data_IF_888779426083
#
_entry.id   IF_888779426083
#
_cell.length_a   1.000
_cell.length_b   1.000
_cell.length_c   1.000
_cell.angle_alpha   90.00
_cell.angle_beta   90.00
_cell.angle_gamma   90.00
#
_symmetry.space_group_name_H-M   'P 1'
#
loop_
_entity.id
_entity.type
_entity.pdbx_description
1 polymer ?
#
# COMPACT_ATOMS: atom_id res chain seq x y z
N UNK A 1 -67.17 -54.96 -16.28
CA UNK A 1 -66.53 -54.08 -17.54
C UNK A 1 -65.10 -53.42 -17.04
N UNK A 2 -64.28 -53.03 -17.47
CA UNK A 2 -62.46 -53.31 -17.62
C UNK A 2 -62.07 -53.10 -16.29
N UNK A 3 -60.94 -54.23 -15.82
CA UNK A 3 -59.77 -54.01 -16.43
C UNK A 3 -59.25 -52.68 -15.91
N UNK A 4 -58.09 -52.07 -14.79
CA UNK A 4 -56.96 -52.69 -15.04
C UNK A 4 -56.02 -52.42 -13.70
N UNK A 5 -55.55 -53.29 -13.04
CA UNK A 5 -54.29 -54.21 -13.46
C UNK A 5 -53.41 -53.36 -12.04
N UNK A 6 -53.31 -54.85 -11.19
CA UNK A 6 -51.73 -54.72 -10.76
C UNK A 6 -50.63 -55.03 -10.69
N UNK A 7 -49.61 -54.34 -10.15
CA UNK A 7 -48.30 -54.99 -10.05
C UNK A 7 -47.38 -54.10 -9.01
N UNK A 8 -47.33 -54.80 -7.92
CA UNK A 8 -46.16 -54.52 -7.49
C UNK A 8 -45.30 -55.57 -7.62
N UNK A 9 -43.91 -54.75 -8.09
CA UNK A 9 -42.32 -55.26 -7.50
C UNK A 9 -40.96 -54.20 -8.23
N UNK A 10 -40.27 -53.95 -6.94
CA UNK A 10 -38.74 -54.08 -7.08
C UNK A 10 -38.25 -53.32 -7.77
N UNK A 11 -37.48 -52.14 -6.28
CA UNK A 11 -36.15 -52.19 -6.42
C UNK A 11 -35.22 -52.14 -8.11
N UNK A 12 -34.86 -50.82 -8.09
CA UNK A 12 -33.84 -50.36 -8.67
C UNK A 12 -33.15 -48.80 -7.93
N UNK A 13 -32.34 -49.13 -6.75
CA UNK A 13 -31.87 -48.15 -6.42
C UNK A 13 -30.81 -47.19 -7.44
N UNK A 14 -31.59 -45.72 -7.73
CA UNK A 14 -30.99 -44.86 -8.60
C UNK A 14 -30.15 -43.83 -7.36
N UNK A 15 -29.60 -44.06 -6.56
CA UNK A 15 -27.99 -42.98 -6.06
C UNK A 15 -27.48 -42.61 -7.21
N UNK A 16 -27.64 -41.86 -8.07
CA UNK A 16 -26.58 -41.19 -8.59
C UNK A 16 -25.70 -40.58 -7.46
N UNK A 17 -24.54 -40.70 -8.61
CA UNK A 17 -23.04 -39.82 -7.66
C UNK A 17 -23.57 -38.84 -7.20
N UNK A 18 -24.11 -38.00 -6.02
CA UNK A 18 -24.12 -36.43 -6.08
C UNK A 18 -21.97 -36.31 -6.66
N UNK A 19 -22.69 -35.36 -7.71
CA UNK A 19 -21.41 -34.73 -8.10
C UNK A 19 -20.81 -33.87 -7.34
N UNK A 20 -19.63 -34.34 -5.88
CA UNK A 20 -19.62 -33.45 -5.34
C UNK A 20 -18.60 -32.22 -6.42
N UNK A 21 -19.21 -31.10 -5.86
CA UNK A 21 -18.04 -30.22 -6.92
C UNK A 21 -16.67 -30.34 -7.04
N UNK A 22 -15.96 -30.65 -8.15
CA UNK A 22 -14.13 -30.74 -8.15
C UNK A 22 -13.68 -29.48 -7.45
N UNK A 23 -12.80 -29.33 -6.31
CA UNK A 23 -12.32 -28.30 -5.22
C UNK A 23 -12.34 -27.48 -5.92
N UNK A 24 -11.50 -27.44 -7.39
CA UNK A 24 -11.05 -26.40 -8.21
C UNK A 24 -12.76 -24.94 -8.40
N UNK A 25 -13.70 -25.49 -8.55
CA UNK A 25 -14.82 -24.62 -8.62
C UNK A 25 -14.87 -23.40 -7.39
N UNK A 26 -14.81 -24.32 -6.67
CA UNK A 26 -14.81 -23.43 -5.13
C UNK A 26 -13.72 -22.39 -4.72
N UNK A 27 -12.75 -23.39 -5.42
CA UNK A 27 -11.61 -21.95 -4.68
C UNK A 27 -11.51 -21.01 -5.65
N UNK A 28 -11.96 -20.87 -7.32
CA UNK A 28 -11.97 -19.99 -8.05
C UNK A 28 -13.71 -18.90 -7.47
N UNK A 29 -14.62 -19.32 -7.61
CA UNK A 29 -15.17 -18.50 -6.62
C UNK A 29 -15.47 -18.00 -5.25
N UNK A 30 -14.56 -18.59 -4.49
CA UNK A 30 -13.70 -17.71 -3.39
C UNK A 30 -12.49 -16.50 -3.82
N UNK A 31 -11.94 -17.09 -4.84
CA UNK A 31 -11.17 -15.89 -5.78
C UNK A 31 -11.68 -14.65 -6.06
N UNK A 32 -12.86 -14.94 -6.52
CA UNK A 32 -14.39 -13.81 -7.08
C UNK A 32 -14.64 -13.38 -6.73
N UNK A 33 -14.86 -13.89 -4.89
CA UNK A 33 -15.35 -13.12 -4.52
C UNK A 33 -14.28 -12.29 -3.58
N UNK A 34 -12.92 -12.58 -3.36
CA UNK A 34 -11.73 -11.68 -2.72
C UNK A 34 -11.61 -10.59 -3.86
N UNK A 35 -11.70 -10.72 -5.09
CA UNK A 35 -11.46 -10.24 -5.99
C UNK A 35 -12.31 -9.09 -6.20
N UNK A 36 -13.77 -9.12 -5.97
CA UNK A 36 -15.19 -8.41 -5.71
C UNK A 36 -14.97 -7.13 -4.40
N UNK A 37 -14.66 -7.69 -3.47
CA UNK A 37 -14.36 -7.48 -2.13
C UNK A 37 -12.71 -6.42 -2.17
N UNK A 38 -12.18 -7.17 -2.92
CA UNK A 38 -10.67 -5.68 -2.80
C UNK A 38 -11.16 -4.62 -3.85
N UNK A 39 -12.31 -4.92 -4.58
CA UNK A 39 -12.64 -3.98 -5.76
C UNK A 39 -13.35 -2.80 -4.74
N UNK A 40 -14.10 -3.56 -4.07
CA UNK A 40 -15.34 -2.66 -3.35
C UNK A 40 -14.52 -1.83 -2.34
N UNK A 41 -13.37 -2.55 -1.87
CA UNK A 41 -12.67 -1.49 -0.64
C UNK A 41 -12.10 -0.82 -1.15
N UNK A 42 -11.28 -0.69 -2.24
CA UNK A 42 -10.94 -0.09 -3.24
C UNK A 42 -11.73 1.59 -3.18
N UNK A 43 -13.12 1.30 -3.74
CA UNK A 43 -14.03 2.39 -4.23
C UNK A 43 -14.21 2.88 -2.91
N UNK A 44 -14.87 2.06 -1.82
CA UNK A 44 -14.75 3.33 -0.23
C UNK A 44 -13.96 3.65 0.29
N UNK A 45 -12.59 2.91 -0.32
CA UNK A 45 -11.28 4.07 0.21
C UNK A 45 -11.12 5.14 -0.31
N UNK A 46 -11.30 5.28 -1.88
CA UNK A 46 -11.58 6.56 -2.34
C UNK A 46 -12.71 7.26 -2.15
N UNK A 47 -13.79 7.17 -1.78
CA UNK A 47 -14.95 7.71 -1.40
C UNK A 47 -14.44 8.60 -0.19
N UNK A 48 -13.73 7.42 0.89
CA UNK A 48 -13.44 8.00 2.12
C UNK A 48 -12.37 9.01 1.86
N UNK A 49 -10.84 9.26 1.11
CA UNK A 49 -10.60 9.90 0.62
C UNK A 49 -11.28 11.32 -0.33
N UNK A 50 -12.34 11.58 -0.94
CA UNK A 50 -13.08 12.34 -1.11
C UNK A 50 -13.48 13.29 -0.36
N UNK A 51 -14.52 12.80 0.93
CA UNK A 51 -14.98 13.15 2.10
C UNK A 51 -13.71 13.18 3.14
N UNK A 52 -12.41 13.53 3.14
CA UNK A 52 -11.29 13.72 3.97
C UNK A 52 -11.28 12.91 4.83
N UNK A 53 -11.70 11.77 5.15
CA UNK A 53 -11.74 10.71 5.97
C UNK A 53 -10.51 10.26 5.75
N UNK A 54 -9.71 10.45 6.23
CA UNK A 54 -7.91 9.92 6.23
C UNK A 54 -7.74 8.53 6.71
N UNK A 55 -8.05 8.47 8.04
CA UNK A 55 -7.90 7.14 8.38
C UNK A 55 -8.69 6.11 8.12
N UNK A 56 -10.23 5.92 7.70
CA UNK A 56 -11.02 5.39 7.36
C UNK A 56 -10.14 4.96 6.02
N UNK A 57 -10.12 5.78 4.94
CA UNK A 57 -9.68 5.50 3.48
C UNK A 57 -7.66 4.63 3.70
N UNK A 58 -6.91 5.06 4.59
CA UNK A 58 -6.39 4.59 5.13
C UNK A 58 -6.17 2.72 5.42
N UNK A 59 -7.21 2.72 6.64
CA UNK A 59 -7.18 1.50 6.71
C UNK A 59 -7.90 0.67 5.25
N UNK A 60 -8.73 0.77 4.88
CA UNK A 60 -9.62 0.70 3.88
C UNK A 60 -8.19 -0.15 2.45
N UNK A 61 -7.47 0.99 2.32
CA UNK A 61 -6.14 0.56 1.32
C UNK A 61 -5.56 -0.33 1.79
N UNK A 62 -5.31 -0.29 3.04
CA UNK A 62 -4.47 -1.78 3.42
C UNK A 62 -5.50 -2.49 3.62
N UNK A 63 -6.80 -3.34 4.11
CA UNK A 63 -7.36 -4.15 3.64
C UNK A 63 -7.17 -4.72 2.28
N UNK A 64 -7.21 -3.47 1.04
CA UNK A 64 -7.69 -3.89 0.23
C UNK A 64 -6.00 -4.97 -0.26
N UNK A 65 -5.16 -4.14 0.05
CA UNK A 65 -3.91 -4.39 0.04
C UNK A 65 -3.63 -5.83 0.43
N UNK A 66 -4.28 -6.46 1.58
CA UNK A 66 -3.96 -7.65 1.95
C UNK A 66 -4.83 -8.80 1.52
N UNK A 67 -6.23 -8.20 1.04
CA UNK A 67 -6.80 -9.25 -0.28
C UNK A 67 -5.58 -8.98 -1.37
N UNK A 68 -5.18 -8.60 -1.95
CA UNK A 68 -4.33 -8.70 -3.36
C UNK A 68 -3.73 -9.26 -3.31
N UNK A 69 -3.02 -9.39 -1.86
CA UNK A 69 -1.54 -10.22 -1.53
C UNK A 69 -2.05 -11.70 -1.14
N UNK A 70 -3.23 -12.02 -1.01
CA UNK A 70 -4.05 -13.36 -0.72
C UNK A 70 -4.18 -13.84 -2.02
N UNK A 71 -4.04 -12.86 -3.39
CA UNK A 71 -4.65 -13.00 -4.64
C UNK A 71 -3.45 -13.79 -5.43
N UNK A 72 -2.51 -13.26 -4.84
CA UNK A 72 -1.24 -13.03 -5.82
C UNK A 72 -1.02 -11.83 -6.34
N UNK A 73 -1.75 -10.70 -6.34
CA UNK A 73 -1.91 -9.02 -7.10
C UNK A 73 -0.72 -8.42 -6.46
N UNK A 74 0.33 -9.17 -6.19
CA UNK A 74 1.75 -7.95 -5.47
C UNK A 74 1.41 -6.41 -6.42
N UNK A 75 1.14 -6.21 -7.41
CA UNK A 75 1.35 -4.67 -7.78
C UNK A 75 0.52 -3.81 -7.57
N UNK A 76 -1.22 -4.86 -7.53
CA UNK A 76 -2.34 -3.96 -7.00
C UNK A 76 -2.11 -3.99 -5.20
N UNK A 77 -1.71 -4.91 -4.53
CA UNK A 77 -1.18 -4.60 -3.22
C UNK A 77 -0.28 -3.83 -2.69
N UNK A 78 1.13 -3.50 -3.56
CA UNK A 78 1.43 -2.51 -3.26
C UNK A 78 1.42 -1.04 -3.71
N UNK A 79 1.06 -0.63 -4.52
CA UNK A 79 -0.18 0.34 -4.88
C UNK A 79 -1.15 0.83 -3.53
N UNK A 80 -1.79 -0.07 -3.03
CA UNK A 80 -2.81 0.54 -2.36
C UNK A 80 -2.10 0.45 -0.69
N UNK A 81 -0.73 -0.21 -0.21
CA UNK A 81 -0.16 -0.05 0.67
C UNK A 81 0.38 1.60 0.49
N UNK A 82 0.87 2.06 -0.68
CA UNK A 82 1.32 3.08 -0.72
C UNK A 82 0.29 4.35 -0.88
N UNK A 83 -1.11 3.97 -1.37
CA UNK A 83 -2.35 4.81 -1.14
C UNK A 83 -2.49 4.87 0.29
N UNK A 84 -2.12 3.50 1.11
CA UNK A 84 -2.79 3.77 2.54
C UNK A 84 -1.31 4.72 3.96
N UNK A 85 -0.10 4.75 3.24
CA UNK A 85 0.91 5.50 3.61
C UNK A 85 0.45 6.83 3.53
N UNK A 86 0.54 7.34 1.76
CA UNK A 86 -0.59 8.88 1.64
C UNK A 86 -1.13 9.39 2.86
N UNK A 87 -1.77 8.39 2.62
CA UNK A 87 -3.49 8.81 3.55
C UNK A 87 -3.47 9.06 5.36
N UNK A 88 -2.44 7.86 5.41
CA UNK A 88 -1.86 8.14 7.17
C UNK A 88 -0.88 9.36 7.54
N UNK A 89 -0.34 9.41 6.36
CA UNK A 89 0.85 11.10 5.88
C UNK A 89 -0.04 12.42 6.25
N UNK A 90 -1.67 12.75 5.96
CA UNK A 90 -2.34 12.82 6.19
C UNK A 90 -3.21 13.61 7.70
N UNK A 91 -2.91 12.63 8.63
CA UNK A 91 -3.44 12.43 9.49
C UNK A 91 -2.74 13.64 10.69
N UNK A 92 -2.85 14.70 11.42
CA UNK A 92 -2.06 15.31 11.41
C UNK A 92 -1.09 15.04 12.71
N UNK A 93 0.20 15.62 12.27
CA UNK A 93 1.31 15.56 12.46
C UNK A 93 1.91 14.85 14.42
N UNK A 94 0.92 15.12 14.86
CA UNK A 94 1.40 14.38 16.31
C UNK A 94 0.99 13.37 16.58
N UNK A 95 0.02 12.19 15.55
CA UNK A 95 -0.03 11.22 15.96
C UNK A 95 0.92 9.71 15.60
N UNK A 96 1.80 9.44 16.78
CA UNK A 96 2.76 8.62 16.59
C UNK A 96 2.26 7.29 15.77
N UNK A 97 1.17 7.02 16.36
CA UNK A 97 0.17 5.93 15.62
C UNK A 97 0.32 5.84 13.59
N UNK A 98 -0.28 7.34 13.56
CA UNK A 98 -0.47 7.45 12.27
C UNK A 98 1.01 7.47 11.50
N UNK A 99 1.74 8.02 11.89
CA UNK A 99 3.18 7.89 10.99
C UNK A 99 4.39 6.58 11.80
N UNK A 100 4.03 5.78 12.70
CA UNK A 100 3.83 4.47 12.60
C UNK A 100 3.56 3.74 11.74
N UNK A 101 1.97 3.85 11.40
CA UNK A 101 1.80 2.98 10.54
C UNK A 101 2.02 3.43 9.03
N UNK A 102 2.27 5.09 8.87
CA UNK A 102 2.65 5.43 7.46
C UNK A 102 3.88 4.69 7.17
N UNK A 103 5.71 4.31 8.19
CA UNK A 103 6.09 4.06 8.03
C UNK A 103 5.95 2.17 7.74
N UNK A 104 5.53 1.68 8.53
CA UNK A 104 5.45 0.23 8.32
C UNK A 104 4.43 0.23 6.33
N UNK A 105 3.57 0.76 6.03
CA UNK A 105 2.93 0.82 4.98
C UNK A 105 4.06 1.40 3.66
N UNK A 106 4.61 2.20 3.58
CA UNK A 106 5.97 2.68 2.78
C UNK A 106 6.81 1.16 2.66
N UNK A 107 7.74 0.43 3.95
CA UNK A 107 8.62 -0.26 4.13
C UNK A 107 7.87 -1.45 3.58
N UNK A 108 6.61 -1.82 3.28
CA UNK A 108 5.96 -3.30 3.13
C UNK A 108 5.70 -2.85 1.39
N UNK A 109 5.60 -1.67 1.16
CA UNK A 109 5.08 -1.37 -0.18
C UNK A 109 6.60 -1.59 -1.46
N UNK A 110 7.70 -0.90 -0.45
CA UNK A 110 8.85 -0.78 -0.65
C UNK A 110 9.43 -2.20 -1.25
N UNK A 111 9.39 -3.12 0.06
CA UNK A 111 9.64 -4.64 -0.38
C UNK A 111 8.76 -4.93 -1.28
N UNK A 112 7.87 -5.20 -1.71
CA UNK A 112 6.88 -5.48 -3.12
C UNK A 112 7.54 -4.88 -3.91
N UNK A 113 7.80 -3.68 -4.43
CA UNK A 113 8.04 -2.95 -5.31
C UNK A 113 9.62 -3.28 -5.81
N UNK A 114 10.78 -3.43 -4.71
CA UNK A 114 11.79 -4.54 -5.31
C UNK A 114 11.46 -6.45 -5.48
N UNK A 115 10.48 -6.53 -5.23
CA UNK A 115 10.15 -8.06 -5.28
C UNK A 115 10.10 -8.14 -6.98
N UNK A 116 9.43 -6.94 -7.35
CA UNK A 116 8.91 -7.02 -8.87
C UNK A 116 10.09 -5.99 -9.46
N UNK A 117 11.35 -5.75 -8.83
CA UNK A 117 11.74 -4.97 -9.81
C UNK A 117 11.52 -3.80 -10.48
N UNK A 118 10.76 -2.65 -10.08
CA UNK A 118 10.04 -1.35 -9.98
C UNK A 118 10.82 -0.86 -8.97
N UNK A 119 12.23 -0.55 -9.46
CA UNK A 119 12.93 0.46 -9.10
C UNK A 119 12.99 1.87 -8.94
N UNK A 120 11.47 2.49 -10.12
CA UNK A 120 11.08 3.67 -9.58
C UNK A 120 10.37 4.21 -8.91
N UNK A 121 9.12 3.43 -8.59
CA UNK A 121 8.61 3.35 -7.40
C UNK A 121 9.35 2.61 -6.33
N UNK A 122 10.15 2.11 -5.93
CA UNK A 122 11.17 1.46 -5.45
C UNK A 122 11.66 2.75 -4.43
N UNK A 123 12.52 3.46 -5.20
CA UNK A 123 13.48 4.61 -5.30
C UNK A 123 11.91 6.21 -4.57
N UNK A 124 10.80 6.18 -4.73
CA UNK A 124 9.46 6.95 -4.71
C UNK A 124 9.47 6.70 -3.16
N UNK A 125 9.10 5.51 -2.78
CA UNK A 125 9.14 4.67 -1.69
C UNK A 125 9.91 5.32 -0.02
N UNK A 126 11.48 5.08 -0.65
CA UNK A 126 12.46 5.20 -0.08
C UNK A 126 12.62 6.91 0.28
N UNK A 127 12.08 7.93 -0.98
CA UNK A 127 12.32 9.20 -0.66
C UNK A 127 11.20 9.50 0.44
N UNK A 128 10.13 9.15 0.33
CA UNK A 128 9.06 9.49 1.35
C UNK A 128 9.51 8.76 2.72
N UNK A 129 9.87 7.70 2.91
CA UNK A 129 10.52 7.35 4.00
C UNK A 129 11.58 8.02 4.38
N UNK A 130 12.60 8.63 3.73
CA UNK A 130 13.49 9.46 4.38
C UNK A 130 13.03 10.92 4.83
N UNK A 131 11.84 11.48 4.28
CA UNK A 131 11.03 12.57 4.54
C UNK A 131 10.85 12.53 5.69
N UNK A 132 9.76 11.73 6.06
CA UNK A 132 9.41 10.95 7.31
C UNK A 132 10.79 10.76 8.20
N UNK A 133 11.85 10.87 8.53
CA UNK A 133 12.71 11.04 9.12
C UNK A 133 13.32 11.81 9.39
N UNK A 134 13.11 12.65 8.69
CA UNK A 134 13.72 14.29 8.44
C UNK A 134 12.87 14.83 9.41
N UNK A 135 11.63 15.10 9.27
CA UNK A 135 10.55 15.53 10.67
C UNK A 135 10.78 15.35 11.71
N UNK A 136 11.41 13.27 11.75
CA UNK A 136 11.54 13.47 13.27
C UNK A 136 13.17 13.39 13.63
N UNK A 137 13.56 14.40 12.85
CA UNK A 137 14.87 14.50 13.70
C UNK A 137 16.29 13.18 13.33
N UNK A 138 15.33 12.30 12.83
CA UNK A 138 16.37 10.88 12.57
C UNK A 138 17.42 11.64 11.41
N UNK A 139 18.36 11.92 11.05
CA UNK A 139 18.87 12.65 9.95
C UNK A 139 20.23 11.69 9.32
N UNK A 140 20.18 10.74 10.04
CA UNK A 140 21.01 9.45 10.12
C UNK A 140 20.41 8.62 8.75
N UNK A 141 19.12 7.81 9.45
CA UNK A 141 18.64 7.57 9.19
C UNK A 141 18.28 8.10 7.56
N UNK A 142 17.65 9.24 7.80
CA UNK A 142 16.89 9.77 6.81
C UNK A 142 18.35 9.49 5.33
N UNK A 143 19.31 10.21 5.82
CA UNK A 143 20.41 10.01 4.62
C UNK A 143 20.55 8.70 3.90
N UNK A 144 20.52 7.40 5.07
CA UNK A 144 20.86 6.61 4.22
C UNK A 144 19.77 6.24 3.50
N UNK A 145 18.19 6.73 3.89
CA UNK A 145 17.40 6.30 2.92
C UNK A 145 16.86 6.81 1.32
N UNK A 146 17.75 8.46 1.35
CA UNK A 146 18.13 9.07 0.41
C UNK A 146 18.95 8.66 -0.85
N UNK A 147 20.26 8.00 -0.07
CA UNK A 147 21.01 7.63 -1.00
C UNK A 147 20.82 6.11 -1.51
N UNK A 148 19.77 5.16 -1.22
CA UNK A 148 19.30 4.13 -1.51
C UNK A 148 17.99 4.40 -2.30
N UNK A 149 17.06 5.52 -2.53
CA UNK A 149 16.69 6.23 -3.43
C UNK A 149 17.36 6.46 -4.54
N UNK A 150 18.54 7.44 -4.43
CA UNK A 150 19.33 7.83 -5.65
C UNK A 150 19.88 6.47 -5.99
N UNK A 151 20.65 5.39 -5.44
CA UNK A 151 20.94 3.75 -5.91
C UNK A 151 19.65 3.80 -6.81
N UNK A 152 18.85 3.56 -6.60
CA UNK A 152 17.70 2.68 -7.24
C UNK A 152 16.98 4.15 -8.45
N UNK A 153 17.31 5.08 -8.21
CA UNK A 153 16.52 6.08 -9.15
C UNK A 153 18.06 5.88 -10.37
N UNK A 154 19.52 5.43 -10.52
CA UNK A 154 20.83 5.38 -11.05
C UNK A 154 21.14 6.32 -11.87
N UNK A 155 20.98 6.95 -12.83
CA UNK A 155 21.51 8.49 -13.79
C UNK A 155 20.58 9.31 -13.75
N UNK A 156 19.43 8.79 -13.08
CA UNK A 156 18.50 9.81 -13.83
C UNK A 156 18.41 11.08 -12.46
N UNK A 157 18.19 12.65 -13.08
CA UNK A 157 17.45 13.78 -12.43
C UNK A 157 17.59 13.72 -10.51
N UNK A 158 16.67 13.00 -10.60
CA UNK A 158 16.07 12.27 -9.41
C UNK A 158 16.62 12.34 -8.48
N UNK A 159 17.93 11.32 -8.96
CA UNK A 159 19.04 10.55 -8.05
C UNK A 159 20.24 11.83 -7.74
N UNK A 160 20.53 12.87 -8.19
CA UNK A 160 21.32 13.36 -8.33
C UNK A 160 20.64 14.35 -7.27
N UNK A 161 19.52 14.54 -6.81
CA UNK A 161 18.63 15.37 -6.34
C UNK A 161 18.46 14.25 -4.50
N UNK A 162 18.59 13.41 -4.60
CA UNK A 162 18.92 12.38 -3.49
C UNK A 162 19.86 12.38 -3.36
N UNK A 163 21.40 12.20 -3.51
CA UNK A 163 22.36 12.06 -3.38
C UNK A 163 22.67 13.81 -2.68
N UNK A 164 22.13 14.82 -2.74
CA UNK A 164 22.23 16.15 -2.78
C UNK A 164 21.64 16.29 -1.46
N UNK A 165 20.48 15.83 -1.04
CA UNK A 165 19.73 15.89 0.47
C UNK A 165 20.44 15.17 0.83
N UNK A 166 20.84 13.72 0.58
CA UNK A 166 21.92 13.20 1.72
C UNK A 166 22.91 13.82 2.25
N UNK A 167 24.01 13.91 1.05
CA UNK A 167 24.75 15.28 1.99
C UNK A 167 24.66 15.85 2.66
N UNK A 168 23.40 16.86 2.18
CA UNK A 168 22.89 18.50 3.07
C UNK A 168 22.86 17.53 4.61
N UNK A 169 22.22 16.20 4.68
CA UNK A 169 22.21 15.98 5.96
C UNK A 169 22.97 15.07 6.98
N UNK A 170 23.75 14.70 6.15
CA UNK A 170 25.34 14.32 6.21
C UNK A 170 26.13 15.33 7.12
N UNK A 171 25.86 16.33 6.26
CA UNK A 171 26.50 17.90 6.59
C UNK A 171 25.95 18.77 7.75
N UNK A 172 24.89 18.43 8.09
CA UNK A 172 24.18 19.21 9.24
C UNK A 172 23.92 18.22 10.51
N UNK A 173 24.43 16.56 10.46
CA UNK A 173 25.00 16.10 11.38
C UNK A 173 25.82 15.97 12.17
N UNK A 174 26.98 16.82 10.96
CA UNK A 174 28.54 16.97 11.21
C UNK A 174 28.80 18.33 11.81
N UNK A 175 27.84 19.03 11.51
CA UNK A 175 27.94 20.24 12.39
C UNK A 175 27.39 20.49 13.47
N UNK A 176 27.08 19.29 14.41
CA UNK A 176 26.72 19.46 15.43
C UNK A 176 25.94 20.87 16.49
N UNK A 177 26.01 22.09 16.14
CA UNK A 177 25.28 23.11 17.06
C UNK A 177 24.72 24.27 15.89
N UNK A 178 25.29 23.95 14.73
CA UNK A 178 23.85 25.13 13.98
C UNK A 178 22.22 24.38 14.03
N UNK A 179 22.22 23.90 14.67
CA UNK A 179 20.30 23.14 14.46
C UNK A 179 19.56 23.85 15.06
N UNK A 180 19.53 24.41 16.38
CA UNK A 180 18.97 24.78 17.29
C UNK A 180 18.48 26.51 16.78
N UNK A 181 19.09 27.03 15.68
CA UNK A 181 18.73 28.05 14.81
C UNK A 181 18.00 27.81 13.72
N UNK A 182 17.64 26.82 12.61
CA UNK A 182 16.46 26.90 11.50
C UNK A 182 14.90 27.27 12.00
N UNK A 183 14.50 27.85 11.42
CA UNK A 183 13.40 28.30 11.19
C UNK A 183 12.46 27.44 11.08
N UNK A 184 11.04 27.41 11.59
CA UNK A 184 10.41 26.83 11.95
C UNK A 184 9.39 25.44 11.05
N UNK A 185 9.45 23.90 10.77
CA UNK A 185 9.01 22.64 10.13
C UNK A 185 8.08 23.43 8.90
N UNK A 186 7.36 24.83 9.53
CA UNK A 186 5.86 25.47 8.77
C UNK A 186 6.47 25.80 7.36
N UNK A 187 7.48 26.18 7.18
CA UNK A 187 8.12 26.76 6.00
C UNK A 187 8.74 26.00 4.61
N UNK A 188 8.61 24.95 4.89
CA UNK A 188 9.55 23.81 4.40
C UNK A 188 8.11 22.79 3.70
N UNK A 189 6.74 22.80 4.54
CA UNK A 189 5.55 22.08 4.05
C UNK A 189 4.99 23.15 2.94
N UNK A 190 5.31 23.97 2.95
CA UNK A 190 4.40 24.31 1.95
C UNK A 190 4.42 24.46 0.12
N UNK A 191 5.68 23.88 0.07
CA UNK A 191 6.69 23.73 -1.27
C UNK A 191 6.43 22.33 -1.55
N UNK A 192 6.31 21.08 -0.12
CA UNK A 192 5.83 19.63 -0.81
C UNK A 192 4.45 19.70 -1.22
N UNK A 193 3.48 20.02 -0.21
CA UNK A 193 1.65 19.88 -0.66
C UNK A 193 1.55 20.41 -2.22
N UNK A 194 2.17 21.60 -3.05
CA UNK A 194 1.50 21.56 -3.91
C UNK A 194 1.91 20.56 -4.80
N UNK A 195 2.99 20.19 -4.77
CA UNK A 195 3.25 18.77 -5.60
C UNK A 195 3.00 17.46 -5.82
N UNK A 196 2.63 17.18 -4.73
CA UNK A 196 1.39 16.24 -4.20
C UNK A 196 0.01 16.03 -4.64
N UNK A 197 -0.41 17.21 -4.34
CA UNK A 197 -2.17 17.36 -4.64
C UNK A 197 -2.27 17.44 -6.38
N UNK A 198 -1.20 17.37 -6.63
CA UNK A 198 -1.05 17.15 -8.55
C UNK A 198 -1.44 15.47 -8.88
N UNK A 199 -0.46 14.62 -7.94
CA UNK A 199 -0.20 13.57 -8.25
C UNK A 199 -1.31 12.76 -7.52
N UNK A 200 -2.72 12.74 -7.26
CA UNK A 200 -3.60 11.93 -6.63
C UNK A 200 -4.56 11.88 -7.99
N UNK A 201 -4.45 12.52 -9.76
CA UNK A 201 -5.41 12.44 -10.29
C UNK A 201 -5.09 11.42 -11.22
#
# INVERSE_FOLDING_TARGET
>A
MCLVGSLLRRLAAGGGPGHKPKPIRRWEEEREVMRATAKGLNETAFSHVYAKNWREAALAFGEQAAYDLKLGDEQSAASALLRSAKCYAWIHDEDEGAIAATKLALDKALALFLKRNDLQMAAASCVQLAELYVEQRELQTASDFFEKAAGYYGSNRRSRRCRFEAGRLRFLLASKETYRQLPDPDDVRSQLYEVFATGIM
#
